data_IF_694857329336
#
_entry.id   IF_694857329336
#
_cell.length_a   1.000
_cell.length_b   1.000
_cell.length_c   1.000
_cell.angle_alpha   90.00
_cell.angle_beta   90.00
_cell.angle_gamma   90.00
#
_symmetry.space_group_name_H-M   'P 1'
#
loop_
_entity.id
_entity.type
_entity.pdbx_description
1 polymer ?
#
# COMPACT_ATOMS: atom_id res chain seq x y z
N UNK A 1 8.14 -10.10 -28.04
CA UNK A 1 7.82 -8.90 -27.16
C UNK A 1 7.00 -9.49 -26.39
N UNK A 2 6.59 -9.08 -25.21
CA UNK A 2 6.02 -9.55 -23.98
C UNK A 2 4.75 -8.00 -23.54
N UNK A 3 3.62 -8.73 -23.37
CA UNK A 3 3.02 -7.99 -22.76
C UNK A 3 2.68 -8.82 -20.91
N UNK A 4 3.60 -8.08 -20.08
CA UNK A 4 3.74 -8.67 -18.71
C UNK A 4 3.09 -8.47 -17.84
N UNK A 5 1.97 -8.78 -17.23
CA UNK A 5 1.41 -8.12 -15.62
C UNK A 5 1.81 -8.80 -14.85
N UNK A 6 1.90 -8.25 -13.21
CA UNK A 6 2.25 -9.00 -12.26
C UNK A 6 0.99 -7.99 -11.19
N UNK A 7 0.92 -9.45 -10.36
CA UNK A 7 0.24 -8.76 -9.13
C UNK A 7 1.06 -8.57 -7.85
N UNK A 8 1.21 -7.35 -7.76
CA UNK A 8 1.70 -7.91 -6.08
C UNK A 8 0.84 -8.08 -4.92
N UNK A 9 2.05 -9.16 -4.09
CA UNK A 9 1.14 -9.45 -2.82
C UNK A 9 2.02 -9.14 -1.23
N UNK A 10 1.22 -8.91 -0.38
CA UNK A 10 2.42 -8.64 1.11
C UNK A 10 1.81 -10.07 1.62
N UNK A 11 2.90 -10.50 2.39
CA UNK A 11 2.62 -11.97 3.29
C UNK A 11 3.29 -11.51 4.40
N UNK A 12 1.89 -10.89 5.21
CA UNK A 12 2.32 -10.36 6.49
C UNK A 12 2.93 -11.64 7.81
N UNK A 13 2.26 -12.75 7.25
CA UNK A 13 3.04 -13.96 8.36
C UNK A 13 4.26 -13.82 7.88
N UNK A 14 4.75 -13.66 7.40
CA UNK A 14 6.72 -13.88 6.91
C UNK A 14 7.41 -13.27 7.36
N UNK A 15 6.68 -12.07 8.82
CA UNK A 15 7.78 -11.24 9.25
C UNK A 15 6.78 -10.96 10.67
N UNK A 16 8.51 -11.05 11.87
CA UNK A 16 7.73 -10.75 13.17
C UNK A 16 7.31 -9.12 13.52
N UNK A 17 6.37 -8.46 14.40
CA UNK A 17 5.83 -7.31 14.81
C UNK A 17 5.80 -7.15 16.18
N UNK A 18 6.43 -6.14 16.62
CA UNK A 18 6.29 -5.16 17.85
C UNK A 18 5.21 -5.33 18.55
N UNK A 19 4.79 -4.94 19.32
CA UNK A 19 3.94 -4.38 20.06
C UNK A 19 3.31 -3.66 19.63
N UNK A 20 4.20 -2.30 19.38
CA UNK A 20 3.51 -0.79 18.75
C UNK A 20 3.09 -1.41 17.23
N UNK A 21 4.16 -2.30 16.89
CA UNK A 21 3.05 -2.36 15.11
C UNK A 21 2.03 -2.77 15.08
N UNK A 22 1.79 -4.04 16.12
CA UNK A 22 0.30 -4.96 16.15
C UNK A 22 -0.64 -3.71 16.86
N UNK A 23 -0.14 -2.90 17.34
CA UNK A 23 -1.26 -1.90 17.75
C UNK A 23 -2.08 -1.01 16.86
N UNK A 24 -1.05 -0.85 15.95
CA UNK A 24 -1.60 -0.09 14.41
C UNK A 24 -2.13 -1.03 13.62
N UNK A 25 -2.38 -2.16 13.75
CA UNK A 25 -2.61 -3.57 12.64
C UNK A 25 -4.12 -3.93 13.63
N UNK A 26 -4.72 -3.01 14.75
CA UNK A 26 -5.64 -3.65 14.64
C UNK A 26 -6.75 -3.46 14.34
N UNK A 27 -6.88 -2.40 13.18
CA UNK A 27 -8.53 -2.48 12.56
C UNK A 27 -8.08 -3.24 11.21
N UNK A 28 -7.09 -3.85 11.05
CA UNK A 28 -6.97 -4.45 9.91
C UNK A 28 -6.79 -6.24 10.25
N UNK A 29 -6.24 -6.57 11.38
CA UNK A 29 -6.28 -7.90 11.80
C UNK A 29 -7.12 -8.23 12.85
N UNK A 30 -7.33 -7.12 13.40
CA UNK A 30 -8.14 -7.52 15.03
C UNK A 30 -6.79 -7.65 15.92
N UNK A 31 -6.93 -8.20 17.37
CA UNK A 31 -6.01 -8.04 18.33
C UNK A 31 -5.30 -9.81 18.46
N UNK A 32 -3.93 -9.17 18.61
CA UNK A 32 -2.95 -10.28 18.81
C UNK A 32 -3.31 -11.86 18.47
N UNK A 33 -4.38 -12.37 19.45
CA UNK A 33 -5.05 -13.55 19.53
C UNK A 33 -5.72 -14.63 18.37
N UNK A 34 -5.87 -13.30 17.31
CA UNK A 34 -6.78 -13.75 16.30
C UNK A 34 -6.10 -13.80 14.91
N UNK A 35 -4.65 -13.51 15.07
CA UNK A 35 -3.96 -13.03 13.93
C UNK A 35 -3.68 -14.98 13.48
N UNK A 36 -3.80 -15.80 14.23
CA UNK A 36 -3.78 -17.46 13.45
C UNK A 36 -4.74 -17.59 12.64
N UNK A 37 -5.98 -16.61 12.28
CA UNK A 37 -7.48 -16.35 11.93
C UNK A 37 -7.44 -15.57 10.59
N UNK A 38 -6.68 -14.08 11.21
CA UNK A 38 -6.95 -12.78 10.20
C UNK A 38 -5.80 -12.42 9.34
N UNK A 39 -4.38 -12.73 10.12
CA UNK A 39 -3.57 -12.52 9.20
C UNK A 39 -3.02 -13.01 8.09
N UNK A 40 -3.43 -12.96 6.89
CA UNK A 40 -3.34 -13.24 5.60
C UNK A 40 -2.68 -12.68 4.60
N UNK A 41 -2.10 -13.23 3.52
CA UNK A 41 -1.46 -12.39 2.23
C UNK A 41 -2.64 -11.62 1.29
N UNK A 42 -2.70 -10.25 1.60
CA UNK A 42 -3.54 -9.59 0.50
C UNK A 42 -3.06 -8.92 -0.39
N UNK A 43 -3.47 -8.29 -1.48
CA UNK A 43 -2.96 -7.42 -2.71
C UNK A 43 -2.80 -6.12 -2.41
N UNK A 44 -1.55 -5.90 -2.61
CA UNK A 44 -1.11 -4.37 -2.97
C UNK A 44 -1.60 -3.61 -3.90
N UNK A 45 -1.48 -4.08 -4.98
CA UNK A 45 -1.41 -3.72 -6.32
C UNK A 45 -1.06 -4.87 -7.82
N UNK A 46 -1.34 -3.79 -8.65
CA UNK A 46 -1.61 -5.02 -9.62
C UNK A 46 -1.09 -3.49 -10.95
N UNK A 47 0.50 -4.61 -11.61
CA UNK A 47 1.07 -3.51 -12.47
C UNK A 47 1.81 -4.56 -13.93
N UNK A 48 1.52 -3.90 -14.93
CA UNK A 48 2.48 -4.26 -15.70
C UNK A 48 3.64 -3.58 -16.59
N UNK A 49 4.13 -4.21 -17.71
CA UNK A 49 5.18 -3.70 -18.46
C UNK A 49 5.01 -4.41 -20.27
N UNK A 50 4.98 -3.28 -21.09
CA UNK A 50 5.50 -3.76 -22.30
C UNK A 50 6.66 -4.16 -22.64
N UNK A 51 7.33 -4.92 -23.00
CA UNK A 51 8.63 -5.37 -23.03
C UNK A 51 8.93 -5.58 -24.63
N UNK A 52 9.67 -4.99 -25.29
CA UNK A 52 10.12 -4.71 -26.23
C UNK A 52 10.84 -6.48 -27.04
N UNK A 53 10.67 -6.41 -28.29
CA UNK A 53 11.64 -7.61 -29.12
C UNK A 53 13.21 -7.81 -28.11
N UNK A 54 14.01 -8.71 -27.56
CA UNK A 54 15.30 -8.86 -27.33
C UNK A 54 15.61 -10.67 -27.46
N UNK A 55 16.79 -10.34 -27.16
CA UNK A 55 17.32 -12.10 -27.37
C UNK A 55 18.40 -12.52 -26.27
N UNK A 56 18.14 -13.35 -25.34
CA UNK A 56 18.70 -13.91 -24.43
C UNK A 56 17.99 -13.26 -23.29
N UNK A 57 18.64 -12.16 -22.54
CA UNK A 57 18.11 -11.37 -20.95
C UNK A 57 17.72 -9.53 -21.72
N UNK A 58 16.78 -9.52 -20.75
CA UNK A 58 16.69 -7.97 -21.12
C UNK A 58 16.45 -7.70 -19.51
N UNK A 59 16.68 -5.85 -19.20
CA UNK A 59 15.86 -5.60 -18.13
C UNK A 59 15.00 -4.64 -18.40
N UNK A 60 13.88 -4.52 -17.41
CA UNK A 60 12.94 -3.28 -17.56
C UNK A 60 12.44 -2.89 -16.24
N UNK A 61 12.16 -1.76 -16.28
CA UNK A 61 11.35 -0.97 -15.10
C UNK A 61 9.75 -1.46 -14.95
N UNK A 62 9.68 -2.31 -13.76
CA UNK A 62 8.00 -2.28 -13.85
C UNK A 62 7.77 -1.29 -12.43
N UNK A 63 6.99 -0.55 -12.78
CA UNK A 63 6.31 1.02 -11.84
C UNK A 63 5.17 0.38 -10.93
N UNK A 64 5.81 0.69 -9.90
CA UNK A 64 5.16 0.36 -8.75
C UNK A 64 4.18 1.89 -8.22
N UNK A 65 3.09 1.86 -9.17
CA UNK A 65 2.13 3.42 -8.78
C UNK A 65 1.63 3.03 -7.03
N UNK A 66 2.17 3.88 -6.33
CA UNK A 66 1.77 3.62 -4.92
C UNK A 66 0.48 4.83 -4.47
N UNK A 67 -0.14 4.04 -3.66
CA UNK A 67 -1.72 5.70 -3.27
C UNK A 67 -1.12 5.38 -1.79
N UNK A 68 -1.43 6.84 -1.59
CA UNK A 68 -1.62 7.21 0.05
C UNK A 68 -2.81 7.41 0.58
N UNK A 69 -3.75 6.84 0.02
CA UNK A 69 -5.29 6.69 0.83
C UNK A 69 -5.16 5.52 2.07
N UNK A 70 -5.25 6.12 3.21
CA UNK A 70 -5.62 5.40 4.40
C UNK A 70 -6.39 4.74 4.29
N UNK A 71 -7.53 4.54 3.52
CA UNK A 71 -8.21 3.56 3.17
C UNK A 71 -8.31 2.24 2.71
N UNK A 72 -6.82 2.08 1.50
CA UNK A 72 -6.74 0.77 1.27
C UNK A 72 -5.77 0.33 2.42
N UNK A 73 -6.28 -1.18 2.57
CA UNK A 73 -5.51 -1.76 3.59
C UNK A 73 -3.65 -2.07 3.50
N UNK A 74 -3.24 -1.67 2.23
CA UNK A 74 -2.11 -2.07 1.84
C UNK A 74 -1.12 -0.70 2.76
N UNK A 75 -2.09 0.25 2.35
CA UNK A 75 -0.99 1.47 3.02
C UNK A 75 -1.52 2.20 4.60
N UNK A 76 -3.04 1.49 5.38
CA UNK A 76 -2.75 1.09 6.92
C UNK A 76 -1.41 0.27 7.22
N UNK A 77 -1.15 -1.22 6.40
CA UNK A 77 -0.42 -1.90 6.76
C UNK A 77 0.77 -1.71 7.00
N UNK A 78 1.49 -0.70 5.61
CA UNK A 78 2.43 -0.20 5.43
C UNK A 78 2.80 1.27 6.27
N UNK A 79 1.71 1.95 6.50
CA UNK A 79 1.61 2.74 8.11
C UNK A 79 2.29 2.31 9.16
N UNK A 80 1.41 1.22 10.08
CA UNK A 80 1.59 1.10 10.91
C UNK A 80 3.21 0.08 11.12
N UNK A 81 3.85 0.01 10.35
CA UNK A 81 5.52 -0.57 10.08
C UNK A 81 6.40 0.61 10.36
N UNK A 82 7.16 -0.24 11.52
CA UNK A 82 8.45 0.22 11.97
C UNK A 82 9.40 0.26 11.03
N UNK A 83 9.89 -1.20 11.21
CA UNK A 83 11.16 -1.38 10.95
C UNK A 83 11.21 -2.57 10.21
N UNK A 84 12.26 -3.29 10.20
CA UNK A 84 12.51 -4.67 9.20
C UNK A 84 11.93 -4.33 7.36
N UNK A 85 11.36 -5.72 7.39
CA UNK A 85 11.35 -5.71 5.83
C UNK A 85 9.26 -6.03 5.80
N UNK A 86 8.80 -5.92 4.39
CA UNK A 86 7.55 -5.97 3.68
C UNK A 86 7.81 -7.53 3.25
N UNK A 87 7.31 -8.08 3.54
CA UNK A 87 7.75 -9.43 2.30
C UNK A 87 6.67 -9.57 1.53
N UNK A 88 7.26 -8.93 0.15
CA UNK A 88 6.29 -8.78 -1.16
C UNK A 88 6.30 -9.95 -1.66
N UNK A 89 5.61 -11.01 -2.36
CA UNK A 89 5.12 -11.60 -3.64
C UNK A 89 4.79 -11.10 -5.06
N UNK A 90 5.18 -11.29 -5.63
CA UNK A 90 5.20 -11.16 -7.09
C UNK A 90 5.32 -12.27 -7.97
N UNK A 91 3.64 -12.33 -8.50
CA UNK A 91 3.60 -13.06 -9.49
C UNK A 91 2.96 -12.85 -11.15
N UNK A 92 3.70 -13.34 -11.68
CA UNK A 92 3.89 -12.96 -13.44
C UNK A 92 2.93 -13.56 -14.08
N UNK A 93 2.05 -12.89 -15.09
CA UNK A 93 1.43 -13.58 -15.90
C UNK A 93 1.44 -12.62 -16.93
N UNK A 94 0.69 -13.18 -18.27
CA UNK A 94 0.88 -12.25 -19.35
C UNK A 94 1.41 -13.01 -20.82
N UNK A 95 1.82 -12.36 -21.80
CA UNK A 95 1.79 -13.37 -23.34
C UNK A 95 3.32 -13.02 -23.34
N UNK A 96 3.20 -14.03 -24.05
CA UNK A 96 5.21 -13.70 -24.74
C UNK A 96 4.61 -14.06 -26.37
N UNK A 97 4.77 -12.63 -27.26
CA UNK A 97 5.37 -12.85 -28.58
C UNK A 97 6.07 -13.01 -29.32
N UNK A 98 6.65 -14.02 -29.56
CA UNK A 98 7.78 -14.62 -30.40
C UNK A 98 7.67 -14.97 -31.85
N UNK A 99 8.78 -15.21 -32.52
CA UNK A 99 8.48 -15.83 -34.00
C UNK A 99 8.32 -17.21 -34.23
N UNK A 100 7.09 -16.86 -35.03
CA UNK A 100 6.78 -18.92 -34.80
C UNK A 100 7.32 -19.11 -36.68
N UNK A 101 7.20 -20.54 -37.18
CA UNK A 101 7.79 -20.98 -37.88
C UNK A 101 7.29 -20.34 -39.23
N UNK A 102 6.11 -20.11 -39.15
CA UNK A 102 4.92 -19.25 -40.22
C UNK A 102 4.59 -18.05 -39.93
N UNK A 103 5.35 -17.27 -38.94
CA UNK A 103 4.61 -15.89 -38.58
C UNK A 103 4.57 -15.80 -37.37
N UNK A 104 4.06 -15.35 -36.56
CA UNK A 104 3.67 -15.22 -35.11
C UNK A 104 3.53 -16.43 -34.15
N UNK A 105 4.15 -16.55 -32.70
CA UNK A 105 4.22 -17.86 -31.87
C UNK A 105 3.57 -16.89 -30.62
N UNK A 106 2.42 -17.93 -30.38
CA UNK A 106 2.12 -16.89 -29.10
C UNK A 106 1.77 -17.58 -28.10
N UNK A 107 1.94 -17.56 -26.32
CA UNK A 107 2.68 -18.52 -25.03
C UNK A 107 2.64 -17.29 -23.96
N UNK A 108 1.54 -18.43 -23.34
CA UNK A 108 1.43 -17.01 -22.18
C UNK A 108 2.85 -17.75 -21.31
N UNK A 109 2.64 -16.77 -20.37
CA UNK A 109 3.72 -16.72 -19.07
C UNK A 109 3.22 -18.12 -18.31
N UNK A 110 4.26 -18.82 -17.84
CA UNK A 110 3.74 -19.84 -16.78
C UNK A 110 3.24 -19.22 -15.46
N UNK A 111 2.32 -20.00 -15.25
CA UNK A 111 2.00 -19.77 -13.51
C UNK A 111 3.30 -19.56 -12.67
N UNK A 112 4.05 -20.68 -12.53
CA UNK A 112 5.46 -20.80 -11.90
C UNK A 112 5.99 -19.57 -12.05
N UNK A 113 5.84 -18.69 -12.42
CA UNK A 113 7.14 -17.52 -12.29
C UNK A 113 6.27 -16.76 -11.15
N UNK A 114 6.81 -16.63 -10.36
CA UNK A 114 6.75 -15.98 -8.99
C UNK A 114 7.99 -15.47 -8.46
N UNK A 115 8.14 -14.02 -7.83
CA UNK A 115 9.51 -14.23 -7.14
C UNK A 115 8.44 -13.92 -5.46
N UNK A 116 9.86 -13.25 -4.90
CA UNK A 116 9.89 -12.55 -3.29
C UNK A 116 10.78 -11.89 -2.90
N UNK A 117 10.36 -10.46 -2.49
CA UNK A 117 11.40 -9.77 -2.25
C UNK A 117 11.17 -9.19 -1.05
N UNK A 118 11.95 -8.70 -0.04
CA UNK A 118 11.76 -8.32 1.14
C UNK A 118 12.27 -6.69 1.22
N UNK A 119 11.33 -6.04 1.11
CA UNK A 119 10.98 -4.22 0.67
C UNK A 119 11.53 -4.05 1.87
N UNK A 120 12.71 -3.05 2.33
CA UNK A 120 12.65 -2.82 3.56
C UNK A 120 12.04 -1.55 3.68
N UNK A 121 11.35 -1.41 5.09
CA UNK A 121 10.05 -0.61 5.76
C UNK A 121 10.50 1.38 5.48
N UNK A 122 11.73 1.26 5.28
CA UNK A 122 12.41 2.35 4.71
C UNK A 122 12.14 3.55 3.64
N UNK A 123 12.11 1.93 3.28
CA UNK A 123 11.78 2.28 1.04
C UNK A 123 10.35 3.00 0.91
N UNK A 124 9.34 2.64 2.23
CA UNK A 124 7.73 2.97 1.76
C UNK A 124 8.31 4.34 2.85
N UNK A 125 8.83 4.55 4.10
CA UNK A 125 8.76 5.64 4.72
C UNK A 125 9.37 6.82 4.13
N UNK A 126 10.43 6.69 3.36
CA UNK A 126 11.48 7.35 2.64
C UNK A 126 10.02 7.85 1.42
N UNK A 127 9.26 7.12 0.19
CA UNK A 127 8.62 7.33 -0.62
C UNK A 127 7.64 8.33 -0.07
N UNK A 128 6.96 8.30 0.94
CA UNK A 128 5.89 9.48 1.50
C UNK A 128 6.38 10.25 1.96
N UNK A 129 7.28 10.08 2.90
CA UNK A 129 8.50 11.61 3.05
C UNK A 129 8.62 12.51 2.14
N UNK A 130 8.90 11.91 0.84
CA UNK A 130 9.12 12.53 -0.37
C UNK A 130 7.91 13.29 -1.21
N UNK A 131 6.75 12.33 -1.06
CA UNK A 131 5.25 13.07 -1.94
C UNK A 131 4.68 13.77 -1.08
N UNK A 132 4.74 13.31 0.58
CA UNK A 132 4.16 14.31 1.42
C UNK A 132 4.82 14.68 2.74
N UNK A 133 6.05 15.63 2.24
CA UNK A 133 6.77 16.69 3.43
C UNK A 133 5.64 16.70 4.30
N UNK A 134 5.79 17.10 5.44
CA UNK A 134 5.40 16.96 6.74
C UNK A 134 3.81 17.19 6.64
N UNK A 135 3.41 16.26 5.96
CA UNK A 135 1.74 16.65 5.59
C UNK A 135 0.99 14.87 5.51
N UNK A 136 -0.04 14.59 5.42
CA UNK A 136 -0.75 13.34 4.93
C UNK A 136 -1.97 13.89 4.27
N UNK A 137 -2.53 13.03 3.71
CA UNK A 137 -3.90 12.73 2.97
C UNK A 137 -4.75 12.26 3.83
N UNK A 138 -6.29 13.02 4.20
CA UNK A 138 -7.36 11.94 5.04
C UNK A 138 -8.23 12.55 3.91
N UNK A 139 -8.63 11.33 3.61
CA UNK A 139 -9.88 10.90 2.75
C UNK A 139 -11.26 11.25 3.29
N UNK A 140 -11.57 12.27 3.66
CA UNK A 140 -13.41 12.89 4.08
C UNK A 140 -14.32 12.75 3.49
N UNK A 141 -15.41 12.34 3.65
CA UNK A 141 -16.94 12.24 3.28
C UNK A 141 -16.92 13.88 2.79
N UNK A 142 -18.07 14.23 1.88
CA UNK A 142 -18.45 15.57 1.59
C UNK A 142 -19.21 16.56 2.95
N UNK A 143 -19.85 15.51 3.26
CA UNK A 143 -20.73 15.72 4.89
C UNK A 143 -19.55 16.61 5.82
N UNK A 144 -18.64 15.26 6.06
CA UNK A 144 -18.07 15.58 6.81
C UNK A 144 -16.75 16.89 7.08
N UNK A 145 -16.35 17.27 5.63
CA UNK A 145 -15.61 18.01 5.32
C UNK A 145 -16.62 19.25 5.18
N UNK A 146 -17.96 19.63 4.91
CA UNK A 146 -18.98 20.84 5.41
C UNK A 146 -18.99 20.71 7.07
N UNK A 147 -18.86 19.70 7.66
CA UNK A 147 -19.18 20.38 8.95
C UNK A 147 -17.95 20.36 9.81
N UNK A 148 -16.89 20.10 9.25
CA UNK A 148 -15.46 20.64 10.00
C UNK A 148 -15.14 21.82 9.55
N UNK A 149 -15.72 22.26 8.18
CA UNK A 149 -15.56 23.59 7.81
C UNK A 149 -16.31 24.74 8.50
N UNK A 150 -18.13 24.20 8.60
CA UNK A 150 -19.01 25.21 9.70
C UNK A 150 -18.06 25.16 10.98
N UNK A 151 -17.12 24.08 11.58
CA UNK A 151 -16.88 24.48 12.33
C UNK A 151 -15.33 25.08 13.15
N UNK A 152 -14.82 25.14 12.12
CA UNK A 152 -13.44 25.84 11.36
C UNK A 152 -14.05 27.34 11.43
N UNK A 153 -14.95 27.69 10.95
CA UNK A 153 -15.52 29.53 10.49
C UNK A 153 -16.06 29.71 11.87
N UNK A 154 -16.87 28.46 12.62
CA UNK A 154 -17.43 29.06 14.30
C UNK A 154 -16.36 29.61 14.89
N UNK A 155 -15.78 29.02 15.28
CA UNK A 155 -14.32 29.26 15.71
C UNK A 155 -13.05 29.84 15.50
N UNK A 156 -13.21 30.84 14.57
CA UNK A 156 -12.21 31.44 13.97
C UNK A 156 -11.11 30.67 13.61
N UNK A 157 -10.71 29.20 13.32
CA UNK A 157 -9.35 28.66 13.10
C UNK A 157 -8.73 29.26 11.90
N UNK A 158 -7.69 29.06 11.98
CA UNK A 158 -7.20 29.68 10.31
C UNK A 158 -6.95 28.03 9.21
N UNK A 159 -7.02 27.08 10.04
CA UNK A 159 -6.50 25.90 9.49
C UNK A 159 -7.67 24.83 9.90
N UNK A 160 -7.67 23.34 8.44
CA UNK A 160 -8.25 22.23 9.22
C UNK A 160 -7.80 21.71 10.32
N UNK A 161 -6.39 21.47 10.14
CA UNK A 161 -5.34 21.18 11.33
C UNK A 161 -5.68 21.65 12.30
N UNK A 162 -6.15 23.05 12.95
CA UNK A 162 -6.33 23.55 14.18
C UNK A 162 -7.57 23.43 13.88
N UNK A 163 -8.47 22.75 13.59
CA UNK A 163 -10.02 22.12 13.52
C UNK A 163 -10.03 20.73 14.09
N UNK A 164 -9.09 20.19 13.56
CA UNK A 164 -8.72 18.71 13.63
C UNK A 164 -8.26 18.33 15.19
N UNK A 165 -7.23 20.04 15.64
CA UNK A 165 -6.77 19.36 16.91
C UNK A 165 -7.58 20.23 18.13
N UNK A 166 -8.43 20.68 17.58
CA UNK A 166 -9.44 21.78 18.35
C UNK A 166 -10.12 20.26 19.14
N UNK A 167 -10.69 19.55 17.80
CA UNK A 167 -11.71 18.75 18.14
C UNK A 167 -11.29 17.65 19.44
N UNK A 168 -10.28 16.98 19.04
CA UNK A 168 -8.86 15.73 19.36
C UNK A 168 -8.98 16.27 21.00
N UNK A 169 -8.39 17.34 20.97
CA UNK A 169 -8.20 17.87 22.64
C UNK A 169 -9.79 18.52 23.29
N UNK A 170 -10.73 18.22 22.70
CA UNK A 170 -11.99 18.69 23.44
C UNK A 170 -12.59 16.73 23.61
N UNK A 171 -12.16 15.96 22.88
CA UNK A 171 -12.54 14.82 23.06
C UNK A 171 -12.05 14.35 23.89
N UNK A 172 -10.60 14.20 24.13
CA UNK A 172 -9.61 13.79 25.16
C UNK A 172 -9.90 14.45 27.05
N UNK A 173 -10.20 15.65 26.53
CA UNK A 173 -10.78 16.07 28.20
C UNK A 173 -11.92 15.70 28.46
N UNK A 174 -13.11 14.99 27.66
CA UNK A 174 -14.06 14.53 28.65
C UNK A 174 -14.31 13.27 28.71
N UNK A 175 -13.28 12.31 28.09
CA UNK A 175 -12.95 10.95 28.33
C UNK A 175 -12.08 10.86 29.84
N UNK A 176 -11.41 12.09 30.36
CA UNK A 176 -10.96 12.33 32.01
C UNK A 176 -11.68 12.29 32.43
N UNK A 177 -12.82 12.88 32.25
CA UNK A 177 -13.73 13.63 33.80
C UNK A 177 -15.09 12.02 34.06
#
# INVERSE_FOLDING_TARGET
>A
AIALRCQVRIEPMRRGYTEEEAAGLLDLFGPRERWSTTLHNFQWLQTGAMIQGFTGATQVNLPLECTYDFEVVAAKYLHALREGHVPLQFLFSGTIFSKGPRGFAVQQVPWDREDRFEMPVSVWGDLIRQHYPNTGWLRLEHETIEALAAYRSARGLLSFDEAITSLLAASSTEELR
#
